data_IF_852969468518
#
_entry.id   IF_852969468518
#
_cell.length_a   1.000
_cell.length_b   1.000
_cell.length_c   1.000
_cell.angle_alpha   90.00
_cell.angle_beta   90.00
_cell.angle_gamma   90.00
#
_symmetry.space_group_name_H-M   'P 1'
#
loop_
_entity.id
_entity.type
_entity.pdbx_description
1 polymer ?
#
# COMPACT_ATOMS: atom_id res chain seq x y z
N UNK A 1 -0.13 -7.19 42.97
CA UNK A 1 -0.97 -7.29 41.29
C UNK A 1 -0.14 -6.92 40.21
N UNK A 2 0.08 -8.40 39.31
CA UNK A 2 0.83 -7.58 38.33
C UNK A 2 -0.32 -8.31 37.42
N UNK A 3 -0.89 -7.55 36.66
CA UNK A 3 -2.11 -7.92 35.50
C UNK A 3 -1.05 -8.39 34.10
N UNK A 4 -0.86 -9.57 33.85
CA UNK A 4 -0.61 -10.14 32.90
C UNK A 4 -1.65 -9.96 32.01
N UNK A 5 -1.64 -8.64 31.02
CA UNK A 5 -2.38 -9.07 29.53
C UNK A 5 -2.32 -9.73 28.55
N UNK A 6 -2.84 -11.08 27.97
CA UNK A 6 -2.36 -11.28 27.34
C UNK A 6 -2.18 -10.97 25.83
N UNK A 7 -0.94 -9.89 25.76
CA UNK A 7 -0.13 -9.58 24.43
C UNK A 7 -0.01 -10.65 23.32
N UNK A 8 -0.58 -10.33 22.17
CA UNK A 8 -0.51 -11.65 20.92
C UNK A 8 0.94 -11.38 20.86
N UNK A 9 1.61 -13.15 20.81
CA UNK A 9 2.93 -13.30 20.23
C UNK A 9 3.52 -12.30 19.37
N UNK A 10 2.65 -12.40 17.87
CA UNK A 10 2.92 -11.41 16.63
C UNK A 10 3.24 -10.02 17.14
N UNK A 11 2.05 -9.35 17.77
CA UNK A 11 2.47 -7.73 18.01
C UNK A 11 3.48 -7.68 18.81
N UNK A 12 3.58 -8.80 20.18
CA UNK A 12 4.89 -8.25 20.92
C UNK A 12 6.00 -8.49 20.49
N UNK A 13 6.28 -9.42 19.31
CA UNK A 13 7.44 -9.79 18.25
C UNK A 13 7.71 -8.29 17.45
N UNK A 14 6.69 -8.18 16.51
CA UNK A 14 6.65 -6.49 16.18
C UNK A 14 7.09 -5.14 16.60
N UNK A 15 6.42 -5.06 17.96
CA UNK A 15 7.09 -4.12 18.35
C UNK A 15 8.10 -4.15 18.81
N UNK A 16 8.60 -5.39 19.51
CA UNK A 16 10.70 -5.77 19.89
C UNK A 16 11.29 -5.62 18.61
N UNK A 17 10.59 -6.03 17.39
CA UNK A 17 11.51 -5.12 15.81
C UNK A 17 11.74 -4.19 15.77
N UNK A 18 10.21 -3.75 15.38
CA UNK A 18 9.91 -2.47 14.80
C UNK A 18 9.90 -0.87 15.39
N UNK A 19 9.36 -1.10 16.75
CA UNK A 19 9.26 -0.23 17.39
C UNK A 19 9.78 0.57 18.80
N UNK A 20 10.44 -0.74 19.32
CA UNK A 20 11.33 -0.53 20.40
C UNK A 20 12.79 0.49 20.15
N UNK A 21 13.13 0.43 19.41
CA UNK A 21 14.58 1.80 18.94
C UNK A 21 13.86 2.34 18.10
N UNK A 22 14.12 4.07 17.99
CA UNK A 22 14.22 5.12 17.88
C UNK A 22 14.28 4.99 16.67
N UNK A 23 16.01 4.60 16.65
CA UNK A 23 16.28 4.78 14.87
C UNK A 23 15.45 3.91 13.84
N UNK A 24 15.53 2.63 14.32
CA UNK A 24 14.82 1.27 13.73
C UNK A 24 13.12 2.20 13.69
N UNK A 25 12.60 2.77 14.05
CA UNK A 25 11.39 2.97 14.07
C UNK A 25 10.86 4.35 13.40
N UNK A 26 12.02 4.92 13.39
CA UNK A 26 12.40 6.42 12.45
C UNK A 26 12.20 5.48 10.88
N UNK A 27 13.33 4.87 10.88
CA UNK A 27 13.43 4.23 9.43
C UNK A 27 12.54 3.56 8.72
N UNK A 28 11.62 3.01 9.99
CA UNK A 28 10.14 1.79 8.97
C UNK A 28 9.16 3.00 8.89
N UNK A 29 8.95 4.29 9.45
CA UNK A 29 8.10 5.08 8.88
C UNK A 29 8.34 5.80 8.14
N UNK A 30 10.01 6.37 7.61
CA UNK A 30 10.24 6.76 6.13
C UNK A 30 9.77 5.89 5.39
N UNK A 31 10.89 4.25 5.75
CA UNK A 31 10.34 3.43 4.11
C UNK A 31 9.06 2.72 3.69
N UNK A 32 7.97 3.25 5.36
CA UNK A 32 6.55 2.48 5.16
C UNK A 32 6.09 3.61 3.98
N UNK A 33 6.59 4.92 3.99
CA UNK A 33 5.81 5.86 3.67
C UNK A 33 6.41 6.37 2.09
N UNK A 34 7.44 5.57 1.53
CA UNK A 34 7.91 5.92 0.31
C UNK A 34 7.44 4.93 -0.61
N UNK A 35 7.03 3.12 0.24
CA UNK A 35 6.51 2.21 -0.53
C UNK A 35 4.85 2.18 -0.66
N UNK A 36 4.45 2.73 0.75
CA UNK A 36 2.94 2.95 0.93
C UNK A 36 2.73 3.84 0.41
N UNK A 37 3.06 4.78 -0.48
CA UNK A 37 2.10 5.87 -1.23
C UNK A 37 2.16 4.72 -2.83
N UNK A 38 2.88 4.35 -3.28
CA UNK A 38 2.94 3.41 -4.51
C UNK A 38 2.32 2.89 -4.37
N UNK A 39 1.95 2.01 -3.42
CA UNK A 39 0.89 0.86 -3.06
C UNK A 39 -0.61 1.16 -3.18
N UNK A 40 -0.66 1.89 -2.49
CA UNK A 40 -1.63 2.79 -2.16
C UNK A 40 -2.32 3.49 -3.34
N UNK A 41 -1.41 4.15 -4.21
CA UNK A 41 -1.96 4.12 -5.87
C UNK A 41 -2.00 3.80 -6.61
N UNK A 42 -1.64 2.71 -6.97
CA UNK A 42 -1.24 2.15 -8.03
C UNK A 42 -2.79 1.01 -7.45
N UNK A 43 -2.90 0.67 -6.09
CA UNK A 43 -4.70 -0.15 -5.71
C UNK A 43 -5.70 0.73 -5.94
N UNK A 44 -5.35 2.16 -5.68
CA UNK A 44 -6.83 2.93 -5.83
C UNK A 44 -6.78 2.78 -7.04
N UNK A 45 -6.11 3.52 -8.09
CA UNK A 45 -6.14 3.40 -9.47
C UNK A 45 -6.63 2.64 -10.25
N UNK A 46 -6.41 1.07 -9.45
CA UNK A 46 -7.13 -0.43 -10.16
C UNK A 46 -8.13 -0.25 -9.72
N UNK A 47 -8.69 0.04 -8.27
CA UNK A 47 -9.86 -0.29 -8.22
C UNK A 47 -11.16 0.73 -9.14
N UNK A 48 -10.38 2.06 -8.58
CA UNK A 48 -11.17 3.15 -8.95
C UNK A 48 -11.75 3.11 -11.13
N UNK A 49 -10.49 2.28 -11.94
CA UNK A 49 -10.85 2.19 -13.26
C UNK A 49 -11.52 1.02 -13.17
N UNK A 50 -11.12 -0.32 -12.53
CA UNK A 50 -12.63 -1.41 -12.48
C UNK A 50 -14.22 -0.79 -12.42
N UNK A 51 -14.45 0.49 -11.27
CA UNK A 51 -15.53 0.26 -11.39
C UNK A 51 -16.07 1.64 -12.19
N UNK A 52 -15.05 2.35 -12.97
CA UNK A 52 -15.22 2.92 -14.05
C UNK A 52 -15.06 2.51 -15.86
N UNK A 53 -15.25 0.92 -15.91
CA UNK A 53 -14.84 0.41 -17.28
C UNK A 53 -15.91 0.93 -18.38
N UNK A 54 -14.45 1.54 -19.35
CA UNK A 54 -15.96 1.45 -20.53
C UNK A 54 -16.06 3.30 -20.34
N UNK A 55 -15.79 3.61 -19.27
CA UNK A 55 -16.32 5.36 -18.86
C UNK A 55 -14.43 5.89 -19.17
N UNK A 56 -13.61 5.72 -18.75
CA UNK A 56 -12.57 6.95 -18.94
C UNK A 56 -11.94 6.58 -20.14
N UNK A 57 -11.27 7.72 -21.10
CA UNK A 57 -11.12 8.38 -21.85
C UNK A 57 -9.75 7.05 -22.65
N UNK A 58 -9.46 6.51 -21.60
CA UNK A 58 -8.15 5.44 -21.96
C UNK A 58 -9.04 4.14 -22.83
N UNK A 59 -10.07 3.80 -21.84
CA UNK A 59 -10.80 2.97 -22.64
C UNK A 59 -11.15 3.16 -24.19
N UNK A 60 -11.34 4.36 -24.28
CA UNK A 60 -11.95 4.74 -25.69
C UNK A 60 -11.19 4.61 -26.81
N UNK A 61 -9.78 5.38 -26.30
CA UNK A 61 -8.90 5.71 -27.57
C UNK A 61 -8.15 4.17 -27.75
N UNK A 62 -8.37 3.11 -27.37
CA UNK A 62 -8.26 1.77 -28.13
C UNK A 62 -8.98 1.71 -29.19
N UNK A 63 -10.23 1.94 -29.34
CA UNK A 63 -11.58 2.02 -30.28
C UNK A 63 -10.74 3.01 -31.65
N UNK A 64 -10.19 4.44 -31.14
CA UNK A 64 -10.26 5.35 -31.77
C UNK A 64 -8.90 5.83 -32.71
N UNK A 65 -8.14 4.59 -32.84
CA UNK A 65 -7.08 4.50 -33.21
C UNK A 65 -5.64 4.98 -32.43
N UNK A 66 -5.74 4.83 -31.03
CA UNK A 66 -4.17 5.21 -30.46
C UNK A 66 -3.84 3.64 -30.78
N UNK A 67 -2.41 3.40 -30.94
CA UNK A 67 -1.74 2.52 -30.82
C UNK A 67 -1.81 1.48 -29.31
N UNK A 68 -2.04 0.58 -29.55
CA UNK A 68 -1.72 -0.27 -28.49
C UNK A 68 0.03 -0.39 -28.11
N UNK A 69 0.68 0.61 -27.32
CA UNK A 69 1.80 -0.24 -26.49
C UNK A 69 1.61 -1.26 -25.88
N UNK A 70 1.88 -2.24 -26.52
CA UNK A 70 2.10 -3.79 -25.89
C UNK A 70 3.41 -3.72 -24.91
N UNK A 71 3.55 -3.61 -23.90
CA UNK A 71 4.35 -3.83 -22.87
C UNK A 71 5.18 -5.16 -23.23
#
# INVERSE_FOLDING_TARGET
MSQNRPTHPLMEMGYKVLMRRNSIYIAFILGGALLGERVVNKGFDILWENNNKGKLFKHLEGGLGGEKEEE
#
